data_IF_280755894734
#
_entry.id   IF_280755894734
#
_cell.length_a   1.000
_cell.length_b   1.000
_cell.length_c   1.000
_cell.angle_alpha   90.00
_cell.angle_beta   90.00
_cell.angle_gamma   90.00
#
_symmetry.space_group_name_H-M   'P 1'
#
loop_
_entity.id
_entity.type
_entity.pdbx_description
1 polymer ?
#
# COMPACT_ATOMS: atom_id res chain seq x y z
N UNK A 1 -14.55 7.46 8.34
CA UNK A 1 -15.16 8.20 9.76
C UNK A 1 -16.18 9.16 9.19
N UNK A 2 -17.42 8.88 9.09
CA UNK A 2 -18.26 10.35 8.24
C UNK A 2 -18.47 11.01 9.35
N UNK A 3 -18.01 11.85 10.38
CA UNK A 3 -17.80 12.41 10.92
C UNK A 3 -18.09 14.26 10.82
N UNK A 4 -17.06 13.94 9.78
CA UNK A 4 -16.47 15.33 9.12
C UNK A 4 -17.57 15.74 7.83
N UNK A 5 -18.36 14.96 7.49
CA UNK A 5 -18.91 15.46 6.46
C UNK A 5 -20.54 15.63 6.49
N UNK A 6 -21.29 16.81 5.88
CA UNK A 6 -22.64 16.71 6.51
C UNK A 6 -22.98 15.67 5.90
N UNK A 7 -22.62 15.15 4.50
CA UNK A 7 -23.23 14.15 3.81
C UNK A 7 -22.36 12.66 3.36
N UNK A 8 -23.46 11.79 3.76
CA UNK A 8 -22.47 10.78 3.63
C UNK A 8 -22.73 9.73 2.31
N UNK A 9 -21.60 9.93 1.60
CA UNK A 9 -22.03 9.66 -0.17
C UNK A 9 -22.60 8.22 -0.03
N UNK A 10 -22.28 7.29 0.74
CA UNK A 10 -23.08 5.75 0.99
C UNK A 10 -24.45 5.97 1.27
N UNK A 11 -25.09 6.89 1.81
CA UNK A 11 -26.29 6.87 1.74
C UNK A 11 -27.18 7.19 0.28
N UNK A 12 -26.58 8.09 -0.01
CA UNK A 12 -26.84 8.25 -1.77
C UNK A 12 -26.83 7.31 -2.52
N UNK A 13 -26.00 6.50 -2.53
CA UNK A 13 -25.29 5.12 -3.27
C UNK A 13 -26.16 4.47 -3.03
N UNK A 14 -26.55 3.76 -1.63
CA UNK A 14 -27.85 3.37 -1.22
C UNK A 14 -29.53 3.14 -1.91
N UNK A 15 -29.63 4.59 -1.75
CA UNK A 15 -30.56 5.32 -2.53
C UNK A 15 -31.01 5.25 -3.89
N UNK A 16 -29.76 5.10 -4.19
CA UNK A 16 -29.68 4.78 -5.62
C UNK A 16 -29.56 3.41 -6.48
N UNK A 17 -29.45 2.60 -5.63
CA UNK A 17 -29.53 0.59 -5.78
C UNK A 17 -29.02 0.51 -6.63
N UNK A 18 -27.36 0.49 -6.96
CA UNK A 18 -26.64 -0.08 -8.09
C UNK A 18 -26.62 -1.47 -7.83
N UNK A 19 -26.11 -1.76 -8.88
CA UNK A 19 -25.98 -3.50 -8.60
C UNK A 19 -24.59 -3.58 -8.05
N UNK A 20 -23.63 -2.83 -8.60
CA UNK A 20 -21.90 -2.52 -8.04
C UNK A 20 -21.42 -0.91 -7.64
N UNK A 21 -20.75 -1.13 -6.78
CA UNK A 21 -20.05 0.56 -6.28
C UNK A 21 -18.95 -0.17 -6.41
N UNK A 22 -17.85 1.15 -7.51
CA UNK A 22 -16.76 1.50 -7.73
C UNK A 22 -15.77 2.56 -7.08
N UNK A 23 -15.40 2.48 -6.40
CA UNK A 23 -14.23 3.35 -5.36
C UNK A 23 -13.03 3.37 -5.89
N UNK A 24 -12.64 4.45 -6.38
CA UNK A 24 -11.46 5.00 -7.06
C UNK A 24 -10.73 6.09 -5.75
N UNK A 25 -9.50 5.68 -4.99
CA UNK A 25 -9.09 5.62 -4.05
C UNK A 25 -7.06 6.37 -4.32
N UNK A 26 -7.08 7.45 -3.70
CA UNK A 26 -5.83 7.53 -3.34
C UNK A 26 -5.19 7.69 -1.55
N UNK A 27 -5.80 7.05 -1.04
CA UNK A 27 -5.36 6.42 0.19
C UNK A 27 -4.13 6.01 0.53
N UNK A 28 -3.75 6.72 1.59
CA UNK A 28 -2.07 6.47 2.15
C UNK A 28 -2.26 5.30 3.16
N UNK A 29 -1.31 4.91 2.36
CA UNK A 29 -0.58 3.69 3.33
C UNK A 29 -0.33 4.04 4.65
N UNK A 30 -0.67 3.00 5.88
CA UNK A 30 -0.09 3.22 7.27
C UNK A 30 -0.01 1.83 7.47
N UNK A 31 0.48 1.50 8.98
CA UNK A 31 0.06 0.60 9.60
C UNK A 31 -1.02 0.77 10.22
N UNK A 32 -2.09 -0.95 10.10
CA UNK A 32 -3.06 -1.21 10.54
C UNK A 32 -4.39 -0.59 9.15
N UNK A 33 -4.02 0.38 8.66
CA UNK A 33 -4.91 0.92 7.14
C UNK A 33 -5.91 -0.20 6.22
N UNK A 34 -5.06 -1.11 6.35
CA UNK A 34 -5.99 -2.48 5.60
C UNK A 34 -6.65 -2.79 6.08
N UNK A 35 -6.91 -3.39 7.01
CA UNK A 35 -7.73 -3.45 8.25
C UNK A 35 -9.25 -2.44 8.56
N UNK A 36 -8.75 -1.63 8.10
CA UNK A 36 -9.64 -0.24 8.60
C UNK A 36 -10.12 0.10 7.31
N UNK A 37 -10.13 -0.06 6.33
CA UNK A 37 -10.27 -0.25 4.99
C UNK A 37 -11.89 -1.03 4.79
N UNK A 38 -11.07 -2.23 4.96
CA UNK A 38 -11.80 -3.38 5.00
C UNK A 38 -13.05 -3.42 5.92
N UNK A 39 -12.77 -2.85 7.74
CA UNK A 39 -14.03 -2.64 8.32
C UNK A 39 -14.78 -1.66 8.16
N UNK A 40 -14.12 -0.33 7.31
CA UNK A 40 -14.85 0.82 7.15
C UNK A 40 -15.82 0.35 5.99
N UNK A 41 -15.61 -0.06 4.86
CA UNK A 41 -16.04 -0.42 2.97
C UNK A 41 -16.94 -1.99 3.68
N UNK A 42 -16.41 -2.67 4.56
CA UNK A 42 -17.64 -3.62 4.68
C UNK A 42 -18.53 -3.47 5.51
N UNK A 43 -18.92 -2.68 6.83
CA UNK A 43 -19.80 -1.75 6.95
C UNK A 43 -20.60 -1.27 6.07
N UNK A 44 -20.29 -0.73 5.18
CA UNK A 44 -21.04 0.36 4.32
C UNK A 44 -21.57 -0.68 3.34
N UNK A 45 -21.17 -1.98 2.85
CA UNK A 45 -21.52 -3.07 1.90
C UNK A 45 -21.89 -3.92 2.69
N UNK A 46 -22.56 -4.30 3.89
CA UNK A 46 -23.50 -5.02 4.35
C UNK A 46 -24.80 -4.22 5.27
N UNK A 47 -24.62 -3.42 5.51
CA UNK A 47 -25.66 -2.10 5.74
C UNK A 47 -26.55 -1.94 4.91
N UNK A 48 -25.77 -1.86 2.97
CA UNK A 48 -27.11 -1.37 1.91
C UNK A 48 -26.87 -2.41 1.28
N UNK A 49 -26.12 -3.37 1.77
CA UNK A 49 -26.44 -4.75 0.71
C UNK A 49 -25.93 -5.04 -0.76
N UNK A 50 -24.74 -3.67 -0.48
CA UNK A 50 -24.17 -3.26 -2.09
C UNK A 50 -22.55 -3.83 -2.03
N UNK A 51 -22.68 -4.66 -3.24
CA UNK A 51 -21.23 -5.23 -3.41
C UNK A 51 -20.03 -4.11 -4.19
N UNK A 52 -19.14 -3.66 -3.36
CA UNK A 52 -18.14 -2.84 -3.53
C UNK A 52 -16.65 -3.83 -4.09
N UNK A 53 -16.58 -3.09 -5.08
CA UNK A 53 -14.86 -2.71 -5.62
C UNK A 53 -14.16 -1.77 -4.65
N UNK A 54 -12.63 -1.61 -3.83
CA UNK A 54 -12.18 -0.53 -3.67
C UNK A 54 -10.62 -0.92 -4.33
N UNK A 55 -10.74 0.51 -5.64
CA UNK A 55 -9.62 0.19 -6.00
C UNK A 55 -8.43 1.17 -5.51
N UNK A 56 -7.25 1.11 -5.60
CA UNK A 56 -6.48 2.02 -4.75
C UNK A 56 -5.18 2.20 -5.30
N UNK A 57 -4.55 3.68 -5.49
CA UNK A 57 -3.62 3.71 -6.91
C UNK A 57 -2.35 3.26 -5.33
N UNK A 58 -0.93 2.64 -5.94
CA UNK A 58 -0.36 2.16 -5.50
C UNK A 58 1.26 3.06 -6.23
N UNK A 59 2.35 3.72 -5.47
CA UNK A 59 3.30 4.51 -5.30
C UNK A 59 3.58 5.40 -4.14
N UNK A 60 5.20 5.84 -4.49
CA UNK A 60 5.21 7.12 -3.69
C UNK A 60 4.87 8.44 -4.69
N UNK A 61 4.55 9.57 -3.38
CA UNK A 61 4.05 10.56 -4.44
C UNK A 61 4.42 11.77 -3.15
N UNK A 62 5.04 12.54 -3.27
CA UNK A 62 6.36 13.24 -2.42
C UNK A 62 6.41 12.62 -0.83
N UNK A 63 5.83 12.53 0.12
CA UNK A 63 5.56 12.33 1.36
C UNK A 63 4.78 11.25 1.64
N UNK A 64 3.61 10.59 0.20
CA UNK A 64 2.96 10.31 0.91
C UNK A 64 3.45 8.69 0.32
N UNK A 65 2.64 7.60 0.24
CA UNK A 65 3.31 6.17 -0.24
C UNK A 65 1.84 5.37 0.13
N UNK A 66 1.34 5.25 -1.18
CA UNK A 66 0.09 4.50 -1.50
C UNK A 66 0.47 2.81 -2.02
N UNK A 67 -0.13 2.26 -0.92
CA UNK A 67 0.21 0.25 -0.74
C UNK A 67 -0.42 -0.13 -1.74
N UNK A 68 -1.65 0.29 -2.44
CA UNK A 68 -2.47 -0.47 -3.36
C UNK A 68 -3.44 -1.12 -2.74
N UNK A 69 -3.54 -2.43 -2.25
CA UNK A 69 -4.53 -3.49 -1.58
C UNK A 69 -5.80 -3.07 -2.18
N UNK A 70 -6.05 -2.97 -3.47
CA UNK A 70 -7.05 -2.85 -4.07
C UNK A 70 -8.05 -4.36 -3.72
N UNK A 71 -9.20 -4.34 -3.65
CA UNK A 71 -10.31 -5.17 -3.24
C UNK A 71 -11.51 -5.02 -3.53
N UNK A 72 -12.08 -6.57 -3.36
CA UNK A 72 -13.53 -6.76 -3.83
C UNK A 72 -14.69 -7.29 -2.38
N UNK A 73 -15.51 -6.76 -2.97
CA UNK A 73 -16.34 -7.37 -1.06
C UNK A 73 -18.01 -7.20 -1.64
N UNK A 74 -18.72 -8.35 -1.09
CA UNK A 74 -19.51 -8.60 -1.03
C UNK A 74 -20.45 -8.77 0.40
N UNK A 75 -21.77 -8.22 0.68
CA UNK A 75 -22.30 -7.95 1.74
C UNK A 75 -22.53 -9.74 2.16
N UNK A 76 -22.40 -10.73 1.78
CA UNK A 76 -22.17 -12.06 2.36
C UNK A 76 -21.08 -12.48 2.41
N UNK A 77 -20.41 -12.61 1.54
CA UNK A 77 -19.08 -13.17 1.80
C UNK A 77 -17.49 -12.34 2.27
N UNK A 78 -18.32 -11.01 2.49
CA UNK A 78 -17.13 -10.17 2.73
C UNK A 78 -15.89 -9.77 1.73
N UNK A 79 -14.82 -9.94 2.17
CA UNK A 79 -13.55 -9.61 1.12
C UNK A 79 -13.14 -11.03 0.35
N UNK A 80 -13.47 -10.65 -0.75
CA UNK A 80 -13.82 -11.86 -1.82
C UNK A 80 -12.46 -11.89 -2.52
N UNK A 81 -11.37 -10.60 -2.79
CA UNK A 81 -10.43 -10.73 -3.41
C UNK A 81 -9.79 -9.81 -3.03
N UNK A 82 -8.48 -9.79 -2.71
CA UNK A 82 -7.74 -8.52 -2.44
C UNK A 82 -6.42 -8.87 -3.33
N UNK A 83 -5.78 -7.50 -4.30
CA UNK A 83 -5.13 -7.02 -5.15
C UNK A 83 -3.77 -6.98 -4.51
N UNK A 84 -2.89 -7.27 -4.70
CA UNK A 84 -1.28 -7.39 -4.22
C UNK A 84 -0.77 -5.95 -3.96
N UNK A 85 0.38 -6.08 -3.04
CA UNK A 85 0.58 -4.75 -2.02
C UNK A 85 2.13 -4.04 -2.44
N UNK A 86 2.12 -2.93 -2.56
CA UNK A 86 3.59 -2.19 -2.98
C UNK A 86 3.79 -2.31 -4.20
N UNK A 87 2.96 -3.13 -5.05
CA UNK A 87 3.51 -3.42 -6.36
C UNK A 87 2.20 -2.96 -7.44
N UNK A 88 2.45 -2.68 -8.69
CA UNK A 88 1.38 -2.63 -9.50
C UNK A 88 0.46 -3.66 -9.86
N UNK A 89 -0.47 -3.94 -9.39
CA UNK A 89 -1.21 -5.20 -10.16
C UNK A 89 -2.46 -5.05 -10.83
N UNK A 90 -2.83 -6.00 -12.07
CA UNK A 90 -3.66 -6.03 -12.45
C UNK A 90 -4.39 -7.68 -12.85
N UNK A 91 -5.77 -7.01 -12.81
CA UNK A 91 -6.82 -8.90 -12.56
C UNK A 91 -7.90 -8.15 -13.04
N UNK A 92 -8.36 -9.57 -13.27
CA UNK A 92 -9.58 -9.60 -14.19
C UNK A 92 -10.26 -10.40 -13.50
N UNK A 93 -11.62 -9.64 -12.68
CA UNK A 93 -13.14 -10.11 -11.85
C UNK A 93 -13.92 -10.48 -13.08
N UNK A 94 -14.66 -11.92 -12.66
CA UNK A 94 -16.22 -11.77 -13.11
C UNK A 94 -16.83 -11.23 -12.06
N UNK A 95 -17.71 -11.19 -12.35
CA UNK A 95 -18.53 -10.15 -10.87
C UNK A 95 -20.33 -10.95 -11.75
N UNK A 96 -21.12 -11.64 -10.97
CA UNK A 96 -22.32 -11.83 -11.41
C UNK A 96 -23.10 -12.10 -10.13
N UNK A 97 -24.30 -12.25 -9.79
CA UNK A 97 -25.03 -12.51 -8.41
C UNK A 97 -25.19 -11.33 -7.41
N UNK A 98 -24.07 -10.53 -7.47
CA UNK A 98 -23.72 -9.26 -6.98
C UNK A 98 -22.50 -10.49 -5.66
N UNK A 99 -21.43 -10.97 -6.94
CA UNK A 99 -20.12 -11.85 -6.22
C UNK A 99 -19.54 -11.67 -7.01
N UNK A 100 -17.85 -11.84 -6.77
CA UNK A 100 -16.54 -11.74 -7.15
C UNK A 100 -15.76 -13.24 -7.12
N UNK A 101 -15.59 -13.37 -8.53
CA UNK A 101 -14.83 -14.68 -9.02
C UNK A 101 -13.63 -14.52 -9.87
N UNK A 102 -12.62 -15.74 -10.08
CA UNK A 102 -12.23 -15.70 -11.21
C UNK A 102 -12.76 -15.54 -12.07
N UNK A 103 -11.97 -15.78 -13.37
CA UNK A 103 -12.84 -15.23 -14.70
C UNK A 103 -12.99 -16.57 -15.31
N UNK A 104 -12.97 -18.21 -15.03
CA UNK A 104 -13.39 -19.22 -15.36
C UNK A 104 -14.52 -19.40 -13.83
N UNK A 105 -15.07 -18.84 -12.66
CA UNK A 105 -15.66 -19.12 -12.02
C UNK A 105 -15.36 -19.20 -10.77
N UNK A 106 -14.39 -19.55 -10.46
CA UNK A 106 -13.26 -19.73 -9.60
C UNK A 106 -13.39 -18.49 -8.07
N UNK A 107 -13.83 -19.22 -7.03
CA UNK A 107 -13.31 -18.34 -5.87
C UNK A 107 -11.91 -17.90 -6.36
N UNK A 108 -11.45 -16.69 -5.60
CA UNK A 108 -10.15 -16.16 -4.88
C UNK A 108 -9.36 -16.99 -3.85
N UNK A 109 -8.41 -16.97 -3.95
CA UNK A 109 -7.67 -17.08 -2.71
C UNK A 109 -8.33 -16.20 -1.34
N UNK A 110 -8.52 -17.15 -0.53
CA UNK A 110 -9.09 -16.05 0.97
C UNK A 110 -7.79 -14.90 0.78
N UNK A 111 -7.76 -13.53 1.29
CA UNK A 111 -6.68 -12.77 1.50
C UNK A 111 -6.18 -13.28 3.09
N UNK A 112 -5.21 -13.21 3.06
CA UNK A 112 -4.53 -13.37 4.36
C UNK A 112 -4.84 -12.64 5.39
N UNK A 113 -5.31 -13.04 6.45
CA UNK A 113 -6.18 -12.49 7.56
C UNK A 113 -4.83 -11.10 8.56
N UNK A 114 -3.96 -11.84 8.81
CA UNK A 114 -2.48 -11.48 9.47
C UNK A 114 -1.99 -10.41 8.96
N UNK A 115 -1.83 -10.17 7.58
CA UNK A 115 -1.53 -9.54 6.52
C UNK A 115 0.29 -9.79 6.76
N UNK A 116 0.50 -8.06 6.28
CA UNK A 116 2.26 -8.22 6.67
C UNK A 116 2.44 -7.75 8.16
N UNK A 117 3.58 -8.55 8.25
CA UNK A 117 4.11 -7.77 9.81
C UNK A 117 4.63 -6.46 9.44
N UNK A 118 4.41 -5.37 10.79
CA UNK A 118 4.15 -4.23 10.40
C UNK A 118 5.85 -3.53 10.00
N UNK A 119 7.18 -4.48 10.87
CA UNK A 119 8.75 -3.73 10.30
C UNK A 119 8.72 -4.05 8.99
N UNK A 120 8.13 -5.58 8.24
CA UNK A 120 8.17 -5.76 6.87
C UNK A 120 7.38 -4.67 5.82
N UNK A 121 5.99 -4.01 6.31
CA UNK A 121 5.49 -3.13 6.19
C UNK A 121 6.06 -2.13 5.67
N UNK A 122 6.96 -1.64 6.90
CA UNK A 122 7.52 -0.36 6.97
C UNK A 122 8.49 -0.35 5.74
N UNK A 123 9.45 -1.74 6.19
CA UNK A 123 10.62 -1.82 4.91
C UNK A 123 9.84 -1.74 3.58
N UNK A 124 9.20 -2.15 3.11
CA UNK A 124 8.33 -1.89 1.79
C UNK A 124 8.08 -0.77 1.50
N UNK A 125 7.31 0.08 2.82
CA UNK A 125 6.71 1.03 2.39
C UNK A 125 8.34 2.79 1.74
N UNK A 126 8.99 2.46 2.76
CA UNK A 126 10.39 3.08 2.48
C UNK A 126 10.99 2.71 1.12
N UNK A 127 11.19 1.64 1.00
CA UNK A 127 11.59 0.90 -0.46
C UNK A 127 10.50 1.81 -1.44
N UNK A 128 9.08 1.27 -1.39
CA UNK A 128 8.44 1.89 -2.82
C UNK A 128 8.77 3.46 -2.38
N UNK A 129 9.08 4.36 -1.50
CA UNK A 129 8.81 5.83 -1.68
C UNK A 129 9.94 6.49 -1.67
N UNK A 130 11.25 5.89 -1.35
CA UNK A 130 12.52 6.07 -2.24
C UNK A 130 12.88 5.88 -3.43
N UNK A 131 12.35 4.81 -3.94
CA UNK A 131 12.35 4.49 -5.59
C UNK A 131 11.58 5.46 -6.48
N UNK A 132 10.45 5.45 -5.82
CA UNK A 132 9.79 6.36 -6.92
C UNK A 132 9.74 7.98 -6.80
N UNK A 133 10.59 8.29 -5.34
CA UNK A 133 10.91 9.60 -5.17
C UNK A 133 11.98 10.06 -6.21
N UNK A 134 12.93 9.38 -6.37
CA UNK A 134 14.07 9.33 -7.08
C UNK A 134 14.10 9.03 -8.24
N UNK A 135 12.64 8.49 -8.77
CA UNK A 135 12.62 8.12 -10.16
C UNK A 135 11.70 9.22 -10.91
N UNK A 136 10.95 10.28 -10.47
CA UNK A 136 10.06 11.42 -10.36
C UNK A 136 11.11 12.21 -10.52
N UNK A 137 12.03 12.40 -9.60
CA UNK A 137 13.02 13.58 -9.56
C UNK A 137 14.13 13.53 -10.23
N UNK A 138 13.71 12.18 -11.42
CA UNK A 138 15.30 12.03 -12.60
C UNK A 138 16.70 11.46 -11.53
N UNK A 139 16.45 11.68 -10.21
CA UNK A 139 17.62 10.87 -9.53
C UNK A 139 18.50 9.26 -9.85
N UNK A 140 19.38 9.28 -10.62
CA UNK A 140 19.70 8.04 -11.21
C UNK A 140 20.73 7.59 -9.86
N UNK A 141 21.34 8.44 -9.54
CA UNK A 141 22.44 8.00 -7.88
C UNK A 141 22.34 8.95 -6.94
N UNK A 142 22.27 7.71 -5.40
CA UNK A 142 21.78 8.86 -4.24
C UNK A 142 23.10 8.50 -3.45
N UNK A 143 23.61 9.59 -2.80
CA UNK A 143 24.63 8.96 -1.90
C UNK A 143 24.65 9.29 -0.22
N UNK A 144 24.59 8.42 0.00
CA UNK A 144 25.14 7.91 2.06
C UNK A 144 26.12 8.38 2.94
N UNK A 145 26.07 8.93 3.63
CA UNK A 145 26.92 9.09 4.50
C UNK A 145 26.75 8.56 5.51
N UNK A 146 27.95 7.79 5.80
CA UNK A 146 28.34 6.43 6.68
C UNK A 146 28.60 6.79 7.80
N UNK A 147 28.21 6.99 9.38
CA UNK A 147 28.52 6.80 10.23
C UNK A 147 29.21 6.18 10.76
N UNK A 148 29.31 4.87 10.47
CA UNK A 148 29.46 3.60 11.38
C UNK A 148 28.02 2.89 12.15
N UNK A 149 27.37 4.20 12.27
CA UNK A 149 26.16 3.77 12.85
C UNK A 149 25.40 2.47 12.61
N UNK A 150 24.57 1.87 13.31
CA UNK A 150 23.38 1.38 12.76
C UNK A 150 22.33 2.17 11.57
N UNK A 151 22.05 3.53 12.16
CA UNK A 151 20.78 3.82 11.62
C UNK A 151 21.29 4.22 10.18
N UNK A 152 22.75 4.68 9.97
CA UNK A 152 23.22 4.55 8.58
C UNK A 152 23.17 3.80 7.65
N UNK A 153 23.86 2.43 8.43
CA UNK A 153 23.61 1.27 8.23
C UNK A 153 22.45 0.89 6.99
N UNK A 154 21.50 0.88 7.86
CA UNK A 154 19.98 0.77 7.56
C UNK A 154 19.74 1.09 6.39
N UNK A 155 19.68 2.80 6.58
CA UNK A 155 19.43 3.35 5.53
C UNK A 155 20.59 3.29 4.20
N UNK A 156 21.68 2.69 4.31
CA UNK A 156 22.55 2.45 3.22
C UNK A 156 21.77 0.88 2.60
N UNK A 157 21.20 0.15 3.42
CA UNK A 157 20.81 -1.17 2.73
C UNK A 157 19.42 -1.14 2.24
N UNK A 158 18.48 -0.29 2.61
CA UNK A 158 17.13 0.42 2.32
C UNK A 158 17.76 1.03 0.64
N UNK A 159 18.73 2.02 0.97
CA UNK A 159 18.68 2.86 -0.05
C UNK A 159 19.04 1.55 -1.46
N UNK A 160 20.11 0.99 -1.26
CA UNK A 160 20.52 -0.41 -2.20
C UNK A 160 19.14 -1.13 -2.69
N UNK A 161 18.25 -1.57 -1.72
CA UNK A 161 17.08 -2.29 -2.24
C UNK A 161 16.10 -1.38 -2.97
N UNK A 162 15.86 -0.07 -2.68
CA UNK A 162 15.26 0.52 -3.70
C UNK A 162 15.51 1.06 -5.06
N UNK A 163 17.62 1.17 -5.27
CA UNK A 163 17.86 1.78 -6.10
C UNK A 163 18.71 0.94 -7.03
N UNK A 164 19.39 -0.66 -6.11
CA UNK A 164 20.37 -1.25 -6.79
C UNK A 164 21.68 -0.54 -6.24
N UNK A 165 22.75 -1.43 -6.13
CA UNK A 165 23.68 -0.82 -5.17
C UNK A 165 24.84 -0.38 -6.20
N UNK A 166 24.57 -0.59 -8.19
CA UNK A 166 25.24 0.58 -8.49
C UNK A 166 25.03 1.50 -8.31
N UNK A 167 23.99 2.22 -8.08
CA UNK A 167 23.14 3.41 -8.04
C UNK A 167 23.16 4.14 -6.46
N UNK A 168 23.84 3.82 -5.15
CA UNK A 168 24.27 4.20 -4.18
C UNK A 168 25.14 3.95 -3.75
N UNK A 169 25.98 5.38 -3.46
CA UNK A 169 27.11 5.57 -2.93
C UNK A 169 27.11 5.94 -1.56
N UNK A 170 28.00 4.74 -0.73
CA UNK A 170 28.18 4.70 0.92
C UNK A 170 29.37 5.96 1.55
N UNK A 171 29.72 7.22 1.86
CA UNK A 171 30.60 8.35 1.96
C UNK A 171 30.92 8.43 3.45
N UNK A 172 31.88 7.54 4.25
CA UNK A 172 32.30 7.58 5.23
C UNK A 172 33.00 9.39 5.08
N UNK A 173 33.35 9.42 6.42
CA UNK A 173 33.19 11.00 6.70
C UNK A 173 34.50 11.21 7.83
N UNK A 174 35.38 10.29 8.06
CA UNK A 174 36.25 10.02 9.61
C UNK A 174 36.50 11.60 9.98
N UNK A 175 36.63 11.61 11.13
CA UNK A 175 37.74 13.01 11.97
C UNK A 175 37.83 12.37 12.78
N UNK A 176 39.02 13.10 13.69
CA UNK A 176 40.05 13.22 14.92
C UNK A 176 39.20 12.58 15.75
N UNK A 177 37.53 12.57 16.13
CA UNK A 177 36.54 12.18 16.79
C UNK A 177 36.08 11.14 16.70
N UNK A 178 36.34 10.36 15.41
CA UNK A 178 35.36 9.35 14.84
C UNK A 178 36.06 7.70 15.77
N UNK A 179 35.09 6.87 16.59
CA UNK A 179 35.58 5.83 16.89
C UNK A 179 36.29 5.11 16.26
N UNK A 180 37.63 3.99 16.88
CA UNK A 180 37.75 3.24 15.60
C UNK A 180 36.59 2.28 14.03
N UNK A 181 35.74 1.81 14.74
CA UNK A 181 34.18 1.36 13.90
C UNK A 181 33.94 2.49 13.51
N UNK A 182 34.27 3.12 13.10
CA UNK A 182 33.57 3.86 12.10
C UNK A 182 34.15 4.30 10.86
N UNK A 183 35.49 3.52 11.19
CA UNK A 183 36.22 3.46 9.88
C UNK A 183 36.69 1.66 9.15
N UNK A 184 36.16 0.93 9.91
CA UNK A 184 36.09 -0.31 9.68
C UNK A 184 34.98 -1.00 8.99
#
# INVERSE_FOLDING_TARGET
DGRDYAINPFDALGAARPDLVVSINASPSDIGKRALRHAVFGAACRRLELPLLFVNQVGGHDQLVFDGASFAISPQAGVQFEAARFVEDFQLLRFEGGQFSQTDGQPFPVPDADGIPAVEFARRQIVLGLRDYARRCNFTKVVVGCSGGIDSALTLALAVEALGADNVIGITMPSVFSSAGSVT
#
